data_IF_963289480100
#
_entry.id   IF_963289480100
#
_cell.length_a   1.000
_cell.length_b   1.000
_cell.length_c   1.000
_cell.angle_alpha   90.00
_cell.angle_beta   90.00
_cell.angle_gamma   90.00
#
_symmetry.space_group_name_H-M   'P 1'
#
loop_
_entity.id
_entity.type
_entity.pdbx_description
1 polymer ?
#
# COMPACT_ATOMS: atom_id res chain seq x y z
N UNK A 1 -10.99 -13.26 -37.67
CA UNK A 1 -10.80 -12.52 -36.22
C UNK A 1 -9.90 -11.80 -35.37
N UNK A 2 -10.25 -10.46 -35.25
CA UNK A 2 -9.59 -9.21 -35.32
C UNK A 2 -9.32 -9.97 -33.15
N UNK A 3 -8.11 -10.62 -33.12
CA UNK A 3 -8.05 -10.65 -31.30
C UNK A 3 -8.26 -9.45 -30.57
N UNK A 4 -9.01 -9.60 -29.54
CA UNK A 4 -9.80 -8.22 -29.27
C UNK A 4 -8.30 -7.46 -28.66
N UNK A 5 -8.38 -6.30 -28.75
CA UNK A 5 -7.20 -5.65 -27.85
C UNK A 5 -6.84 -5.94 -26.63
N UNK A 6 -6.03 -6.27 -26.44
CA UNK A 6 -6.24 -7.11 -25.07
C UNK A 6 -5.62 -5.60 -23.86
N UNK A 7 -6.53 -5.26 -23.19
CA UNK A 7 -6.69 -3.96 -22.64
C UNK A 7 -5.18 -4.05 -21.80
N UNK A 8 -4.66 -2.77 -21.13
CA UNK A 8 -3.77 -2.92 -20.40
C UNK A 8 -3.42 -3.56 -19.40
N UNK A 9 -2.80 -3.99 -18.36
CA UNK A 9 -3.02 -4.56 -16.97
C UNK A 9 -3.23 -3.72 -15.97
N UNK A 10 -3.99 -3.51 -15.56
CA UNK A 10 -4.03 -2.13 -14.31
C UNK A 10 -4.14 -3.05 -13.05
N UNK A 11 -3.00 -2.13 -11.83
CA UNK A 11 -3.09 -2.39 -10.45
C UNK A 11 -4.01 -1.08 -10.25
N UNK A 12 -5.15 -1.14 -9.48
CA UNK A 12 -5.60 -0.51 -8.25
C UNK A 12 -5.39 -1.13 -6.67
N UNK A 13 -4.25 -0.18 -5.99
CA UNK A 13 -3.84 -0.26 -4.41
C UNK A 13 -5.14 0.43 -3.74
N UNK A 14 -5.95 -1.07 -3.00
CA UNK A 14 -7.07 -0.55 -2.01
C UNK A 14 -6.41 0.41 -0.90
N UNK A 15 -5.89 -0.81 -0.19
CA UNK A 15 -5.71 0.02 1.12
C UNK A 15 -3.71 -0.30 1.73
N UNK A 16 -3.33 0.27 2.69
CA UNK A 16 -2.20 -0.33 3.33
C UNK A 16 -2.88 -0.50 4.64
N UNK A 17 -2.67 -2.25 4.99
CA UNK A 17 -2.80 -2.94 6.28
C UNK A 17 -1.51 -2.77 7.06
N UNK A 18 -1.60 -1.99 8.41
CA UNK A 18 -0.55 -2.25 9.61
C UNK A 18 -1.07 -3.29 10.06
N UNK A 19 -0.08 -4.63 10.42
CA UNK A 19 -0.22 -5.21 11.68
C UNK A 19 0.74 -5.49 12.73
N UNK A 20 -0.03 -5.74 13.52
CA UNK A 20 0.96 -5.28 14.87
C UNK A 20 0.56 -6.44 15.63
N UNK A 21 1.67 -7.59 16.50
CA UNK A 21 1.07 -8.85 17.73
C UNK A 21 0.22 -7.32 18.66
N UNK A 22 -0.63 -8.30 19.20
CA UNK A 22 -1.58 -7.41 20.17
C UNK A 22 -1.94 -6.38 20.36
N UNK A 23 -2.60 -5.85 18.94
CA UNK A 23 -3.36 -4.83 18.36
C UNK A 23 -3.94 -4.80 17.21
N UNK A 24 -5.06 -4.69 17.08
CA UNK A 24 -6.47 -4.22 16.26
C UNK A 24 -5.30 -4.19 14.98
N UNK A 25 -5.80 -4.15 13.57
CA UNK A 25 -5.08 -4.33 12.28
C UNK A 25 -5.47 -2.50 12.11
N UNK A 26 -4.58 -1.93 11.90
CA UNK A 26 -4.87 -0.45 11.50
C UNK A 26 -4.79 -0.45 9.83
N UNK A 27 -6.22 -0.25 9.11
CA UNK A 27 -5.95 -0.61 7.68
C UNK A 27 -6.59 0.92 7.22
N UNK A 28 -5.06 1.47 6.31
CA UNK A 28 -5.49 2.77 5.90
C UNK A 28 -5.64 2.70 4.52
N UNK A 29 -7.36 3.62 3.80
CA UNK A 29 -7.09 3.66 2.69
C UNK A 29 -6.28 4.56 1.96
N UNK A 30 -6.05 3.94 0.58
CA UNK A 30 -5.73 4.68 -0.59
C UNK A 30 -6.62 5.97 -1.41
N UNK A 31 -6.30 7.09 -1.34
CA UNK A 31 -5.09 7.55 -1.18
C UNK A 31 -5.32 8.23 0.64
N UNK A 32 -4.15 7.92 1.49
CA UNK A 32 -4.37 8.34 2.75
C UNK A 32 -5.18 9.42 3.43
N UNK A 33 -5.74 9.04 4.23
CA UNK A 33 -6.55 10.35 5.08
C UNK A 33 -5.37 10.61 6.31
N UNK A 34 -5.02 11.99 5.85
CA UNK A 34 -4.28 12.33 7.04
C UNK A 34 -5.29 12.89 8.23
N UNK A 35 -4.32 12.70 9.88
CA UNK A 35 -5.20 13.60 10.74
C UNK A 35 -4.94 15.02 10.73
N UNK A 36 -5.57 15.24 12.16
CA UNK A 36 -5.16 16.77 11.99
C UNK A 36 -4.01 17.73 12.21
N UNK A 37 -2.99 16.52 12.65
CA UNK A 37 -1.55 16.66 12.56
C UNK A 37 -0.54 16.64 11.24
N UNK A 38 -1.32 16.49 10.13
CA UNK A 38 -0.99 16.28 8.72
C UNK A 38 -0.33 14.34 8.54
N UNK A 39 -0.67 13.49 9.65
CA UNK A 39 -0.20 12.33 9.58
C UNK A 39 -0.93 11.38 9.11
N UNK A 40 -0.87 10.37 7.97
CA UNK A 40 -1.69 9.08 8.14
C UNK A 40 -1.70 8.05 8.84
N UNK A 41 -0.23 7.73 9.63
CA UNK A 41 -0.50 6.98 10.77
C UNK A 41 0.65 6.99 11.37
N UNK A 42 0.73 6.69 12.67
CA UNK A 42 2.26 6.85 14.05
C UNK A 42 2.36 5.30 14.10
N UNK A 43 3.55 4.49 14.31
CA UNK A 43 4.54 3.97 14.85
C UNK A 43 4.75 3.93 16.12
N UNK A 44 4.89 3.41 17.12
CA UNK A 44 5.33 3.05 18.38
C UNK A 44 6.83 2.08 18.07
N UNK A 45 7.61 3.19 18.50
CA UNK A 45 9.26 2.80 18.36
C UNK A 45 9.46 1.45 19.30
N UNK A 46 10.38 0.75 18.72
CA UNK A 46 10.70 -0.95 19.40
C UNK A 46 9.47 -1.42 19.01
N UNK A 47 8.12 -1.00 17.99
CA UNK A 47 7.59 -2.44 17.87
C UNK A 47 7.48 -2.99 16.61
N UNK A 48 7.50 -4.26 16.41
CA UNK A 48 7.22 -5.11 15.39
C UNK A 48 6.05 -4.77 15.00
N UNK A 49 6.67 -4.59 13.36
CA UNK A 49 4.98 -4.85 12.77
C UNK A 49 5.40 -5.03 11.03
N UNK A 50 4.50 -5.35 10.40
CA UNK A 50 4.52 -6.10 9.12
C UNK A 50 3.19 -4.70 8.06
N UNK A 51 3.91 -4.72 6.86
CA UNK A 51 2.69 -4.43 6.28
C UNK A 51 2.09 -5.23 5.39
N UNK A 52 0.33 -5.25 4.98
CA UNK A 52 0.04 -5.82 4.20
C UNK A 52 -0.91 -5.04 2.78
N UNK A 53 -0.34 -5.07 2.11
CA UNK A 53 -1.09 -4.21 0.69
C UNK A 53 -2.08 -4.98 0.33
N UNK A 54 -3.52 -4.38 0.35
CA UNK A 54 -4.92 -5.08 -0.73
C UNK A 54 -4.84 -4.20 -1.95
N UNK A 55 -5.14 -4.93 -3.30
CA UNK A 55 -5.28 -4.40 -4.81
C UNK A 55 -6.08 -5.10 -5.34
N UNK A 56 -5.92 -4.55 -6.03
CA UNK A 56 -7.00 -5.39 -7.70
C UNK A 56 -6.42 -5.34 -8.77
N UNK A 57 -6.60 -5.92 -9.55
CA UNK A 57 -5.70 -6.34 -10.38
C UNK A 57 -7.27 -6.34 -11.86
N UNK A 58 -7.26 -5.62 -12.67
CA UNK A 58 -7.78 -5.53 -13.70
C UNK A 58 -7.56 -6.07 -15.24
N UNK A 59 -8.41 -5.85 -16.48
CA UNK A 59 -8.09 -5.96 -17.69
C UNK A 59 -7.25 -7.55 -17.84
N UNK A 60 -5.91 -7.31 -17.39
CA UNK A 60 -5.04 -8.29 -17.43
C UNK A 60 -4.16 -8.89 -16.30
N UNK A 61 -3.55 -10.02 -16.16
CA UNK A 61 -2.21 -10.34 -15.92
C UNK A 61 -1.11 -9.48 -15.47
N UNK A 62 -0.94 -9.14 -14.13
CA UNK A 62 0.50 -8.44 -14.29
C UNK A 62 1.40 -9.30 -13.65
N UNK A 63 2.38 -9.09 -14.44
CA UNK A 63 3.38 -9.85 -13.90
C UNK A 63 4.99 -9.14 -13.23
N UNK A 64 5.52 -9.96 -12.19
CA UNK A 64 6.74 -8.64 -11.61
C UNK A 64 5.81 -7.44 -11.17
N UNK A 65 4.93 -7.78 -10.40
CA UNK A 65 4.47 -6.40 -9.24
C UNK A 65 5.56 -6.36 -8.29
N UNK A 66 5.67 -5.21 -8.23
CA UNK A 66 7.39 -5.04 -6.97
C UNK A 66 6.18 -3.75 -6.27
N UNK A 67 6.85 -3.87 -4.45
CA UNK A 67 6.93 -2.69 -4.09
C UNK A 67 7.90 -2.14 -3.52
N UNK A 68 7.98 -0.44 -3.66
CA UNK A 68 9.70 0.00 -3.22
C UNK A 68 9.14 0.93 -1.96
N UNK A 69 8.58 0.80 -0.70
CA UNK A 69 9.25 1.67 0.72
C UNK A 69 10.53 2.37 0.69
N UNK A 70 9.92 3.79 0.24
CA UNK A 70 11.32 5.21 0.87
C UNK A 70 10.98 5.84 1.98
N UNK A 71 11.72 5.59 2.84
CA UNK A 71 11.76 6.26 4.08
C UNK A 71 12.60 7.64 4.29
N UNK A 72 12.25 8.48 4.74
CA UNK A 72 12.35 10.05 4.78
C UNK A 72 12.67 10.42 6.19
N UNK A 73 13.88 11.04 6.76
CA UNK A 73 14.17 11.36 7.76
C UNK A 73 14.81 12.90 7.56
N UNK A 74 14.31 13.83 7.98
CA UNK A 74 15.77 15.07 7.73
C UNK A 74 17.26 14.77 7.95
N UNK A 75 17.64 15.14 6.96
CA UNK A 75 19.45 15.22 6.44
C UNK A 75 19.83 13.39 6.20
N UNK A 76 18.65 13.00 5.68
CA UNK A 76 19.27 11.34 5.36
C UNK A 76 18.07 10.82 4.24
N UNK A 77 18.65 10.15 3.25
CA UNK A 77 18.31 9.47 2.08
C UNK A 77 18.74 7.98 2.32
#
# INVERSE_FOLDING_TARGET
EQLGETAEPEVKVVDLTILSPDRPDLVLPIPFVADEKGYAFALKDGSTYSFRFSFIVSNNIVSGLKYTNTVWKTGVR
#
